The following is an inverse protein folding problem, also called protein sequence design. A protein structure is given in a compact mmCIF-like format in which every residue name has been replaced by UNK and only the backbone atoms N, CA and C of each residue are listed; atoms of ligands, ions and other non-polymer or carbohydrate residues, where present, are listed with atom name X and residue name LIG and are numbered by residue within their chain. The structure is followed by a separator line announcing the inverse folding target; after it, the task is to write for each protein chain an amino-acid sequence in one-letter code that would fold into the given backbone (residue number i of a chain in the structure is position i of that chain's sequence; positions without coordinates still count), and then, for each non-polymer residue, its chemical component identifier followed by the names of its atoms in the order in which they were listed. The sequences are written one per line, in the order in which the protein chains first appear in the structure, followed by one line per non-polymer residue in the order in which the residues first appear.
data_IF_927350090964
#
_entry.id   IF_927350090964
#
_cell.length_a   1.000
_cell.length_b   1.000
_cell.length_c   1.000
_cell.angle_alpha   90.00
_cell.angle_beta   90.00
_cell.angle_gamma   90.00
#
_symmetry.space_group_name_H-M   'P 1'
#
loop_
_entity.id
_entity.type
_entity.pdbx_description
1 polymer ?
#
# COMPACT_ATOMS: atom_id res chain seq x y z
N UNK A 1 -0.73 -0.24 -11.62
CA UNK A 1 -2.44 -0.11 -11.83
C UNK A 1 -2.94 0.96 -12.19
N UNK A 2 -3.67 1.70 -12.92
CA UNK A 2 -4.66 2.55 -12.85
C UNK A 2 -5.11 2.79 -11.56
N UNK A 3 -4.49 3.41 -10.54
CA UNK A 3 -5.17 3.64 -9.30
C UNK A 3 -6.05 4.64 -8.65
N UNK A 4 -7.09 5.05 -8.02
CA UNK A 4 -7.62 5.65 -7.33
C UNK A 4 -7.45 5.56 -5.97
N UNK A 5 -7.55 7.00 -5.50
CA UNK A 5 -7.55 7.26 -3.97
C UNK A 5 -8.56 7.82 -3.58
N UNK A 6 -9.50 7.41 -2.50
CA UNK A 6 -10.34 7.59 -1.38
C UNK A 6 -9.63 8.29 0.12
N UNK A 7 -9.59 9.30 0.26
CA UNK A 7 -9.65 10.15 1.64
C UNK A 7 -10.68 10.51 2.77
N UNK A 8 -11.03 10.66 3.41
CA UNK A 8 -11.67 11.84 4.23
C UNK A 8 -11.88 13.05 3.67
N UNK A 9 -12.71 13.82 4.21
CA UNK A 9 -12.75 15.00 3.18
C UNK A 9 -11.95 16.26 3.46
N UNK A 10 -10.75 16.90 2.70
CA UNK A 10 -10.14 18.21 3.08
C UNK A 10 -8.54 17.28 2.97
N UNK A 11 -8.80 15.88 3.14
CA UNK A 11 -7.36 15.57 2.89
C UNK A 11 -6.61 14.57 1.29
N UNK A 12 -7.38 15.05 0.23
CA UNK A 12 -7.34 14.30 -1.54
C UNK A 12 -6.05 14.46 -1.54
N UNK A 13 -5.34 15.84 -1.18
CA UNK A 13 -4.31 16.03 -1.15
C UNK A 13 -2.93 15.52 -0.35
N UNK A 14 -3.26 15.49 0.36
CA UNK A 14 -2.09 14.47 1.32
C UNK A 14 -0.68 13.87 0.13
N UNK A 15 -1.27 12.97 -0.48
CA UNK A 15 0.05 12.68 -1.34
C UNK A 15 0.87 14.16 -2.11
N UNK A 16 0.23 14.83 -2.66
CA UNK A 16 1.21 16.08 -3.65
C UNK A 16 1.27 16.65 -2.54
N UNK A 17 0.91 16.91 -1.12
CA UNK A 17 1.61 17.82 0.31
C UNK A 17 2.78 17.23 0.49
N UNK A 18 2.61 15.71 0.79
CA UNK A 18 3.94 14.76 1.39
C UNK A 18 3.82 15.85 3.05
N UNK A 19 5.01 15.60 3.16
CA UNK A 19 5.97 16.06 4.43
C UNK A 19 6.53 17.29 4.38
N UNK A 20 6.47 18.33 3.18
CA UNK A 20 7.13 19.40 2.91
C UNK A 20 8.73 19.02 2.96
N UNK A 21 9.53 17.29 3.15
CA UNK A 21 10.83 17.32 2.71
C UNK A 21 11.37 17.79 1.42
N UNK A 22 12.66 17.77 1.92
CA UNK A 22 13.97 18.74 0.27
C UNK A 22 14.54 17.71 0.14
N UNK A 23 14.65 16.24 -1.17
CA UNK A 23 15.31 15.74 -1.64
C UNK A 23 16.30 16.75 -1.65
N UNK A 24 16.64 17.59 -2.06
CA UNK A 24 17.70 18.18 -2.26
C UNK A 24 17.90 19.44 -1.62
N UNK A 25 18.36 19.40 -0.76
CA UNK A 25 17.85 20.51 0.53
C UNK A 25 18.82 22.14 -0.19
N UNK A 26 19.48 22.00 -0.93
CA UNK A 26 20.32 23.39 -1.85
C UNK A 26 19.62 23.40 -2.88
N UNK A 27 18.70 22.87 -3.37
CA UNK A 27 18.40 22.93 -4.78
C UNK A 27 17.26 24.40 -4.58
N UNK A 28 17.66 25.61 -5.52
CA UNK A 28 17.01 27.22 -5.11
C UNK A 28 15.18 26.70 -5.72
N UNK A 29 15.30 25.69 -6.95
CA UNK A 29 13.73 25.76 -7.29
C UNK A 29 13.96 24.08 -7.21
N UNK A 30 13.53 23.10 -6.00
CA UNK A 30 13.19 21.89 -6.07
C UNK A 30 11.74 21.59 -7.02
N UNK A 31 12.32 20.21 -7.81
CA UNK A 31 11.68 19.71 -8.11
C UNK A 31 10.83 18.65 -8.13
N UNK A 32 9.43 18.64 -7.37
CA UNK A 32 8.67 17.38 -6.47
C UNK A 32 8.08 16.38 -7.33
N UNK A 33 8.75 15.40 -6.85
CA UNK A 33 7.78 13.87 -7.91
C UNK A 33 6.30 13.80 -7.87
N UNK A 34 6.03 13.74 -8.94
CA UNK A 34 4.62 13.23 -9.28
C UNK A 34 3.99 12.28 -8.24
N UNK A 35 2.98 12.76 -7.76
CA UNK A 35 2.37 11.55 -7.10
C UNK A 35 1.88 10.08 -7.70
N UNK A 36 2.09 8.89 -6.91
CA UNK A 36 1.80 7.67 -8.10
C UNK A 36 -0.08 7.87 -8.48
N UNK A 37 -0.60 8.86 -7.53
CA UNK A 37 -2.70 8.72 -7.89
C UNK A 37 -2.50 10.48 -8.83
N UNK A 38 -2.77 10.95 -9.74
CA UNK A 38 -3.31 11.99 -9.90
C UNK A 38 -4.18 12.87 -9.35
N UNK A 39 -4.43 13.91 -9.51
CA UNK A 39 -5.19 14.61 -8.73
C UNK A 39 -7.13 14.24 -9.39
N UNK A 40 -7.08 14.14 -10.69
CA UNK A 40 -8.70 13.75 -11.20
C UNK A 40 -8.83 12.16 -10.19
N UNK A 41 -7.91 11.34 -9.68
CA UNK A 41 -8.29 10.29 -9.34
C UNK A 41 -8.24 10.17 -7.57
N UNK A 42 -7.76 11.44 -7.24
CA UNK A 42 -8.69 11.20 -5.49
C UNK A 42 -9.16 11.79 -5.10
N UNK A 43 -10.51 10.68 -4.67
CA UNK A 43 -11.49 11.34 -4.08
C UNK A 43 -11.67 11.51 -2.75
N UNK A 44 -12.67 12.48 -2.14
CA UNK A 44 -13.20 12.40 -0.93
C UNK A 44 -14.72 11.98 -0.62
N UNK A 45 -14.55 11.63 0.88
CA UNK A 45 -15.52 11.29 1.42
C UNK A 45 -15.94 12.19 2.44
N UNK A 46 -16.99 12.09 2.83
CA UNK A 46 -17.74 13.15 3.84
C UNK A 46 -18.28 12.19 5.06
N UNK A 47 -16.99 12.25 5.62
CA UNK A 47 -17.03 11.28 6.98
C UNK A 47 -15.65 11.51 7.72
N UNK A 48 -16.10 11.69 9.46
CA UNK A 48 -15.11 12.13 9.93
C UNK A 48 -15.06 10.89 11.64
N UNK A 49 -13.88 10.59 11.85
CA UNK A 49 -13.68 10.10 12.94
C UNK A 49 -12.81 11.14 13.94
N UNK A 50 -12.71 10.70 15.26
CA UNK A 50 -11.98 11.86 15.98
C UNK A 50 -10.38 11.12 16.71
N UNK A 51 -9.85 11.45 17.11
CA UNK A 51 -8.62 11.07 17.99
C UNK A 51 -8.81 9.88 19.02
N UNK A 52 -10.17 9.41 19.11
CA UNK A 52 -10.35 8.55 20.52
C UNK A 52 -10.89 7.01 19.55
N UNK A 53 -11.23 7.50 18.47
CA UNK A 53 -12.07 6.58 17.66
C UNK A 53 -13.61 6.73 17.31
N UNK A 54 -14.28 7.78 18.02
CA UNK A 54 -15.50 7.93 18.06
C UNK A 54 -15.89 8.57 16.50
N UNK A 55 -16.91 8.61 15.77
CA UNK A 55 -17.43 8.86 14.80
C UNK A 55 -18.30 10.17 14.82
N UNK A 56 -17.52 10.97 14.62
CA UNK A 56 -18.06 12.73 14.57
C UNK A 56 -19.19 12.56 13.24
N UNK A 57 -19.16 12.52 11.95
CA UNK A 57 -19.73 11.95 10.99
C UNK A 57 -19.60 10.82 10.23
N UNK A 58 -20.92 10.47 10.39
CA UNK A 58 -21.03 8.94 9.50
C UNK A 58 -20.94 8.66 8.32
N UNK A 59 -19.84 7.43 8.04
CA UNK A 59 -20.19 7.54 6.28
C UNK A 59 -21.89 7.36 5.92
N UNK A 60 -22.10 7.84 4.98
CA UNK A 60 -23.33 7.85 3.98
C UNK A 60 -23.60 6.88 2.93
N UNK A 61 -24.29 6.03 2.49
CA UNK A 61 -24.83 4.75 2.24
C UNK A 61 -24.27 5.02 0.99
N UNK A 62 -24.41 6.39 0.16
CA UNK A 62 -23.68 6.46 -0.91
C UNK A 62 -22.33 7.11 -1.45
N UNK A 63 -21.77 7.27 -0.25
CA UNK A 63 -20.23 7.75 -0.21
C UNK A 63 -19.21 7.42 -1.18
N UNK A 64 -19.27 6.16 -2.20
CA UNK A 64 -18.89 5.93 -3.47
C UNK A 64 -19.15 6.73 -4.39
N UNK A 65 -20.37 7.03 -4.50
CA UNK A 65 -21.25 7.85 -5.71
C UNK A 65 -20.13 8.87 -6.75
N UNK A 66 -19.23 9.34 -6.02
CA UNK A 66 -18.32 10.51 -6.91
C UNK A 66 -17.47 9.54 -7.66
N UNK A 67 -16.46 8.30 -7.37
CA UNK A 67 -15.49 7.67 -7.89
C UNK A 67 -16.54 6.51 -8.77
N UNK A 68 -18.08 6.30 -8.23
CA UNK A 68 -18.41 5.45 -9.81
C UNK A 68 -19.21 6.89 -10.47
N UNK A 69 -19.52 7.28 -10.61
CA UNK A 69 -19.89 8.50 -11.82
C UNK A 69 -19.10 9.42 -12.54
N UNK A 70 -17.63 8.57 -12.17
CA UNK A 70 -16.69 9.34 -13.02
C UNK A 70 -16.37 8.67 -14.56
N UNK A 71 -16.45 9.23 -15.57
CA UNK A 71 -16.06 9.24 -16.49
C UNK A 71 -15.13 7.89 -16.76
N UNK A 72 -14.14 8.15 -16.33
CA UNK A 72 -12.84 7.19 -16.15
C UNK A 72 -12.95 5.94 -15.17
N UNK A 73 -14.34 5.61 -14.56
CA UNK A 73 -14.51 4.31 -13.48
C UNK A 73 -13.97 2.80 -14.11
N UNK A 74 -14.49 2.89 -15.59
CA UNK A 74 -13.56 1.84 -16.47
C UNK A 74 -12.23 1.64 -16.31
N UNK A 75 -11.67 2.75 -16.45
CA UNK A 75 -10.23 2.88 -16.36
C UNK A 75 -9.14 2.02 -15.32
N UNK A 76 -10.03 2.46 -13.95
CA UNK A 76 -9.53 2.30 -12.45
C UNK A 76 -9.40 0.46 -12.46
N UNK A 77 -8.29 0.21 -11.95
CA UNK A 77 -7.98 -1.11 -11.67
C UNK A 77 -8.12 -1.29 -10.29
N UNK A 78 -7.59 -0.64 -9.26
CA UNK A 78 -7.50 -0.59 -8.21
C UNK A 78 -7.80 0.50 -7.32
N UNK A 79 -8.08 0.63 -6.35
CA UNK A 79 -8.69 1.69 -5.22
C UNK A 79 -7.58 1.41 -4.26
N UNK A 80 -6.94 2.47 -3.45
CA UNK A 80 -6.45 3.22 -2.24
C UNK A 80 -7.79 3.86 -1.59
N UNK A 81 -8.14 2.94 -0.21
CA UNK A 81 -8.74 4.21 0.93
C UNK A 81 -7.71 4.39 2.09
N UNK A 82 -8.13 5.67 2.43
CA UNK A 82 -7.10 5.73 3.52
C UNK A 82 -7.68 6.79 4.22
N UNK A 83 -8.79 6.82 5.48
CA UNK A 83 -9.39 7.71 5.87
C UNK A 83 -8.48 8.45 7.56
N UNK A 84 -8.94 9.03 8.14
CA UNK A 84 -8.26 9.74 9.40
C UNK A 84 -8.56 8.31 10.30
N UNK A 85 -7.80 8.51 11.25
CA UNK A 85 -7.76 7.20 12.09
C UNK A 85 -8.71 6.56 12.06
N UNK A 86 -8.66 5.73 10.81
CA UNK A 86 -9.22 4.46 10.15
C UNK A 86 -8.31 3.22 10.86
N UNK A 87 -7.39 3.03 11.58
CA UNK A 87 -6.54 2.50 12.29
C UNK A 87 -7.25 1.98 13.61
N UNK A 88 -8.00 2.78 14.26
CA UNK A 88 -8.85 3.34 15.41
C UNK A 88 -10.36 2.87 15.09
N UNK A 89 -10.76 3.01 13.89
CA UNK A 89 -11.98 3.21 13.08
C UNK A 89 -12.49 2.37 12.05
N UNK A 90 -12.09 1.23 11.60
CA UNK A 90 -11.61 0.70 10.25
C UNK A 90 -12.99 0.16 9.85
N UNK A 91 -13.98 0.42 10.09
CA UNK A 91 -15.66 0.14 9.97
C UNK A 91 -16.01 0.73 8.66
N UNK A 92 -15.79 2.21 8.70
CA UNK A 92 -16.00 3.26 7.53
C UNK A 92 -14.97 3.04 5.85
N UNK A 93 -13.67 2.23 5.96
CA UNK A 93 -12.99 1.12 5.06
C UNK A 93 -13.32 0.32 4.55
N UNK A 94 -13.95 -0.60 5.62
CA UNK A 94 -14.56 -1.65 4.70
C UNK A 94 -15.87 -1.73 4.53
N UNK A 95 -16.94 -0.87 4.58
CA UNK A 95 -17.91 -0.15 4.41
C UNK A 95 -17.90 0.31 2.77
N UNK A 96 -16.43 1.13 2.72
CA UNK A 96 -16.10 1.50 0.87
C UNK A 96 -16.07 0.36 0.61
N UNK A 97 -15.04 -0.64 0.78
CA UNK A 97 -14.67 -1.86 0.43
C UNK A 97 -15.82 -2.60 -0.50
N UNK A 98 -16.88 -2.49 0.66
CA UNK A 98 -17.92 -3.07 0.09
C UNK A 98 -18.97 -2.54 -1.13
N UNK A 99 -19.20 -1.33 -1.28
CA UNK A 99 -19.85 -0.45 -2.23
C UNK A 99 -18.92 -0.29 -3.24
N UNK A 100 -17.95 -0.80 -3.33
CA UNK A 100 -17.14 -0.17 -4.60
C UNK A 100 -16.49 -1.75 -5.00
N UNK A 101 -16.50 -3.01 -4.76
CA UNK A 101 -16.55 -4.39 -5.35
C UNK A 101 -18.46 -5.07 -4.98
N UNK A 102 -19.26 -4.01 -4.36
CA UNK A 102 -20.77 -4.67 -5.34
C UNK A 102 -21.35 -3.75 -6.94
N UNK A 103 -20.37 -2.67 -6.92
CA UNK A 103 -20.22 -2.49 -8.15
C UNK A 103 -19.65 -2.71 -9.01
N UNK A 104 -17.73 -2.85 -8.59
CA UNK A 104 -16.73 -3.49 -9.85
C UNK A 104 -16.44 -4.82 -9.09
N UNK A 105 -16.46 -5.68 -8.82
CA UNK A 105 -16.30 -6.89 -8.26
C UNK A 105 -14.55 -7.54 -8.88
N UNK A 106 -14.25 -6.86 -9.63
CA UNK A 106 -12.88 -6.77 -10.25
C UNK A 106 -12.01 -5.86 -9.40
N UNK A 107 -12.46 -5.09 -9.06
CA UNK A 107 -11.19 -4.05 -8.52
C UNK A 107 -10.21 -4.38 -7.23
N UNK A 108 -9.05 -4.06 -7.90
CA UNK A 108 -8.75 -4.34 -6.39
C UNK A 108 -8.25 -2.97 -5.27
N UNK A 109 -9.31 -3.80 -3.82
CA UNK A 109 -8.84 -2.23 -2.95
C UNK A 109 -7.91 -2.79 -1.72
N UNK A 110 -7.16 -1.75 -1.63
CA UNK A 110 -6.43 -1.96 -0.82
C UNK A 110 -6.64 -0.81 0.82
N UNK A 111 -7.34 -1.03 1.83
CA UNK A 111 -7.79 -0.41 3.03
C UNK A 111 -6.43 -0.12 3.90
N UNK A 112 -6.25 0.68 4.44
CA UNK A 112 -5.61 1.96 4.92
C UNK A 112 -5.18 0.50 6.44
N UNK A 113 -6.22 0.42 6.60
CA UNK A 113 -6.43 0.22 8.25
C UNK A 113 -6.32 -1.65 8.16
N UNK A 114 -5.64 -2.12 6.68
CA UNK A 114 -5.32 -3.54 6.87
C UNK A 114 -4.03 -3.26 6.22
N UNK A 115 -3.49 -2.14 5.70
CA UNK A 115 -2.01 -2.25 5.12
C UNK A 115 -1.00 -1.84 5.68
N UNK A 116 -1.50 -0.80 6.81
CA UNK A 116 -0.60 0.02 7.55
C UNK A 116 -1.19 0.28 8.71
N UNK A 117 -1.69 -0.03 9.66
CA UNK A 117 -2.35 0.41 10.67
C UNK A 117 -2.26 1.76 11.36
N UNK A 118 -1.47 2.71 11.12
CA UNK A 118 -0.47 3.19 12.26
C UNK A 118 -0.81 4.54 11.72
N UNK A 119 -1.02 5.91 12.96
CA UNK A 119 -0.97 6.98 12.98
C UNK A 119 -1.04 7.80 12.11
N UNK A 120 0.42 7.87 11.65
CA UNK A 120 0.76 8.72 10.61
C UNK A 120 0.47 9.02 8.97
N UNK A 121 -0.54 10.00 8.66
CA UNK A 121 -1.39 10.19 7.58
C UNK A 121 -0.80 9.77 6.63
N UNK A 122 0.04 10.55 6.47
CA UNK A 122 1.19 10.90 4.61
C UNK A 122 1.33 9.15 4.61
N UNK A 123 2.04 8.54 5.77
CA UNK A 123 3.00 7.62 5.48
C UNK A 123 2.46 6.24 5.73
N UNK A 124 0.87 6.36 5.72
CA UNK A 124 0.07 5.22 5.78
C UNK A 124 -0.29 5.73 4.56
N UNK A 125 -1.03 6.59 4.03
CA UNK A 125 -1.95 6.77 2.54
C UNK A 125 -0.57 6.24 1.20
N UNK A 126 0.36 6.71 1.63
CA UNK A 126 1.61 6.33 0.94
C UNK A 126 1.68 4.84 0.51
N UNK A 127 1.92 4.33 1.42
CA UNK A 127 1.81 2.98 1.49
C UNK A 127 0.64 2.27 0.88
N UNK A 128 -0.50 2.65 1.28
CA UNK A 128 -1.78 1.57 0.59
C UNK A 128 -1.91 1.81 -0.65
N UNK A 129 -1.50 4.00 -1.14
CA UNK A 129 -1.05 3.69 -2.38
C UNK A 129 -0.02 2.98 -3.20
N UNK A 130 0.93 2.70 -2.57
CA UNK A 130 1.83 1.79 -3.51
C UNK A 130 1.62 0.42 -3.62
N UNK A 131 0.51 -0.12 -2.15
CA UNK A 131 -0.11 -1.68 -2.28
C UNK A 131 -1.11 -1.74 -3.49
N UNK A 132 -2.10 -0.53 -3.22
CA UNK A 132 -2.90 -0.40 -4.24
C UNK A 132 -2.65 -0.72 -5.69
N UNK A 133 -1.48 -0.01 -6.17
CA UNK A 133 -0.60 0.13 -7.16
C UNK A 133 -0.02 -1.07 -7.89
N UNK A 134 0.74 -1.72 -7.08
CA UNK A 134 1.16 -3.01 -7.08
C UNK A 134 0.81 -4.20 -7.63
N UNK A 135 -0.03 -4.57 -6.03
CA UNK A 135 -1.01 -5.63 -5.75
C UNK A 135 -1.31 -6.18 -6.84
N UNK A 136 -2.07 -5.86 -8.30
CA UNK A 136 -2.73 -6.52 -9.19
C UNK A 136 -2.34 -7.15 -9.88
N UNK A 137 -0.85 -6.45 -10.33
CA UNK A 137 0.03 -7.41 -11.30
C UNK A 137 0.74 -8.30 -10.52
N UNK A 138 1.09 -7.81 -9.34
CA UNK A 138 1.28 -9.23 -8.30
C UNK A 138 0.75 -10.42 -7.96
N UNK A 139 -0.37 -10.19 -7.50
CA UNK A 139 -1.64 -11.30 -7.52
C UNK A 139 -1.59 -12.37 -8.76
N UNK A 140 -1.27 -11.55 -9.48
CA UNK A 140 -1.91 -12.40 -10.92
C UNK A 140 -0.21 -13.03 -11.25
N UNK A 141 0.71 -11.97 -11.23
CA UNK A 141 2.23 -12.99 -11.08
C UNK A 141 2.44 -14.13 -10.04
N UNK A 142 1.71 -14.14 -8.75
CA UNK A 142 2.15 -15.20 -7.82
C UNK A 142 1.04 -16.50 -7.89
N UNK A 143 -0.26 -16.01 -8.57
CA UNK A 143 -1.12 -16.76 -8.64
C UNK A 143 -0.87 -18.23 -9.75
N UNK A 144 -0.31 -17.43 -10.63
CA UNK A 144 0.25 -18.17 -12.01
C UNK A 144 1.42 -19.51 -11.09
N UNK A 145 2.28 -18.60 -10.70
CA UNK A 145 3.55 -19.42 -10.19
C UNK A 145 3.40 -20.19 -9.23
N UNK A 146 2.13 -19.81 -8.11
CA UNK A 146 1.82 -20.74 -7.33
C UNK A 146 1.31 -21.97 -8.18
N UNK A 147 0.36 -22.08 -9.12
CA UNK A 147 -0.38 -22.85 -10.10
C UNK A 147 0.84 -23.95 -10.27
N UNK A 148 1.63 -23.19 -11.12
CA UNK A 148 2.66 -24.07 -11.51
C UNK A 148 4.12 -24.61 -11.02
N UNK A 149 3.88 -24.28 -9.71
CA UNK A 149 4.74 -25.16 -8.45
C UNK A 149 3.71 -25.61 -7.70
N UNK A 150 2.70 -26.92 -8.16
CA UNK A 150 1.52 -27.61 -7.31
C UNK A 150 2.52 -28.78 -7.50
N UNK A 151 2.34 -29.82 -6.14
CA UNK A 151 1.71 -29.88 -5.22
C UNK A 151 2.43 -28.65 -4.44
N UNK A 152 3.50 -28.20 -4.44
CA UNK A 152 4.26 -27.68 -4.10
C UNK A 152 3.94 -26.33 -3.13
N UNK A 153 3.95 -26.21 -1.92
CA UNK A 153 3.65 -24.79 -1.38
C UNK A 153 4.76 -23.34 -1.87
N UNK A 154 4.27 -22.27 -2.19
CA UNK A 154 5.12 -20.75 -2.40
C UNK A 154 4.86 -20.30 -1.47
N UNK A 155 6.01 -19.73 -0.74
CA UNK A 155 6.50 -18.72 0.17
C UNK A 155 7.38 -17.87 -0.38
N UNK A 156 7.05 -16.25 0.16
CA UNK A 156 7.53 -15.21 -0.35
C UNK A 156 8.27 -14.47 0.45
N UNK A 157 9.21 -14.07 0.44
CA UNK A 157 10.15 -13.04 1.02
C UNK A 157 9.51 -12.13 1.63
N UNK A 158 9.56 -11.06 2.76
CA UNK A 158 9.36 -9.99 3.29
C UNK A 158 10.13 -9.50 3.31
N UNK A 159 9.96 -8.14 3.72
CA UNK A 159 10.93 -6.78 4.25
C UNK A 159 11.51 -6.79 5.81
N UNK A 160 10.73 -7.76 6.37
CA UNK A 160 11.47 -8.03 7.41
C UNK A 160 12.22 -9.28 7.95
N UNK A 161 12.23 -9.76 6.67
CA UNK A 161 12.95 -10.79 7.10
C UNK A 161 12.72 -12.24 6.87
N UNK A 162 11.17 -11.98 7.56
CA UNK A 162 10.18 -13.10 7.41
C UNK A 162 9.77 -13.68 5.90
N UNK A 163 8.79 -15.27 5.99
CA UNK A 163 8.34 -15.22 4.98
C UNK A 163 6.53 -15.39 4.84
N UNK A 164 5.54 -15.13 3.82
CA UNK A 164 4.20 -14.97 3.82
C UNK A 164 4.27 -16.59 2.65
N UNK A 165 2.73 -16.30 2.75
CA UNK A 165 1.77 -16.88 1.38
C UNK A 165 2.21 -16.17 0.54
N UNK A 166 1.94 -16.47 -0.86
CA UNK A 166 1.87 -16.31 -2.24
C UNK A 166 0.83 -15.29 -2.21
N UNK A 167 -0.75 -15.84 -1.54
CA UNK A 167 -1.73 -15.12 -1.43
C UNK A 167 -1.35 -13.84 -0.88
N UNK A 168 -0.66 -13.74 0.54
CA UNK A 168 -0.91 -12.77 1.20
C UNK A 168 0.11 -11.68 0.65
N UNK A 169 1.29 -12.21 -0.11
CA UNK A 169 1.99 -11.61 -0.69
C UNK A 169 1.39 -10.78 -2.11
N UNK A 170 -0.07 -11.03 -2.68
CA UNK A 170 -0.75 -10.60 -3.71
C UNK A 170 -1.11 -9.44 -3.02
N UNK A 171 -1.98 -9.65 -2.02
CA UNK A 171 -3.09 -8.77 -1.57
C UNK A 171 -1.98 -7.41 -0.75
N UNK A 172 -0.78 -7.86 0.18
CA UNK A 172 -0.16 -6.49 1.07
C UNK A 172 1.38 -6.40 -0.05
N UNK A 173 1.07 -6.38 -1.19
CA UNK A 173 2.09 -6.86 -2.26
C UNK A 173 3.29 -5.38 -1.09
N UNK A 174 3.16 -4.39 -0.75
CA UNK A 174 3.95 -3.12 0.02
C UNK A 174 4.73 -3.87 1.08
N UNK A 175 4.96 -5.06 1.77
CA UNK A 175 5.43 -5.89 2.45
C UNK A 175 6.84 -6.84 1.98
N UNK A 176 6.80 -6.54 0.58
CA UNK A 176 7.93 -7.07 -0.85
C UNK A 176 8.85 -6.39 -0.27
N UNK A 177 8.77 -5.12 -0.65
CA UNK A 177 9.63 -3.94 -1.01
C UNK A 177 10.97 -4.48 -0.28
N UNK A 178 11.84 -4.49 -1.01
CA UNK A 178 13.27 -5.16 -0.67
C UNK A 178 13.32 -6.42 0.06
N UNK A 179 12.52 -7.25 -0.06
CA UNK A 179 12.56 -8.76 -0.01
C UNK A 179 13.97 -9.20 -0.27
N UNK A 180 14.52 -9.18 -1.37
CA UNK A 180 15.57 -9.08 -1.92
C UNK A 180 16.73 -9.73 -0.70
N UNK A 181 17.60 -8.41 -0.70
CA UNK A 181 17.95 -7.65 0.21
C UNK A 181 18.06 -8.31 1.65
N UNK A 182 16.74 -8.09 2.58
CA UNK A 182 16.38 -9.03 3.15
C UNK A 182 16.92 -10.23 3.63
N UNK A 183 16.17 -11.32 2.63
CA UNK A 183 16.37 -12.67 3.08
C UNK A 183 17.98 -12.72 2.73
N UNK A 184 18.75 -11.90 1.73
CA UNK A 184 20.68 -11.46 2.13
C UNK A 184 21.08 -11.40 3.43
N UNK A 185 20.73 -10.67 3.83
CA UNK A 185 20.85 -10.07 5.38
C UNK A 185 20.66 -11.25 6.28
N UNK A 186 19.01 -12.36 6.16
CA UNK A 186 19.05 -13.40 6.95
C UNK A 186 19.81 -14.62 6.27
N UNK A 187 20.46 -14.87 5.22
CA UNK A 187 21.13 -16.07 4.66
C UNK A 187 22.84 -15.69 4.87
N UNK A 188 22.95 -14.30 5.47
CA UNK A 188 24.25 -13.86 5.83
C UNK A 188 24.33 -14.39 7.22
N UNK A 189 23.59 -14.24 8.00
CA UNK A 189 23.22 -14.43 9.63
C UNK A 189 23.41 -15.72 9.81
N UNK A 190 22.46 -16.71 9.05
CA UNK A 190 22.78 -17.74 8.94
C UNK A 190 24.45 -18.52 9.58
N UNK A 191 24.74 -18.06 7.97
CA UNK A 191 26.20 -19.04 8.18
C UNK A 191 27.24 -18.09 8.72
N UNK A 192 26.73 -16.89 8.98
CA UNK A 192 27.90 -16.41 10.64
C UNK A 192 28.24 -17.02 11.45
N UNK A 193 26.55 -17.51 12.23
CA UNK A 193 25.96 -18.07 13.17
C UNK A 193 26.94 -19.19 13.34
N UNK A 194 27.03 -19.94 12.10
CA UNK A 194 27.45 -21.59 11.98
C UNK A 194 29.22 -21.46 11.98
N UNK A 195 29.70 -20.05 11.07
CA UNK A 195 30.95 -20.06 11.26
C UNK A 195 31.82 -19.13 12.77
N UNK A 196 30.99 -18.62 13.85
CA UNK A 196 31.19 -18.37 14.97
C UNK A 196 31.11 -17.22 15.22
N UNK A 197 30.80 -16.19 14.08
CA UNK A 197 30.84 -14.74 14.28
C UNK A 197 29.48 -14.13 14.68
N UNK A 198 29.35 -12.99 15.53
CA UNK A 198 27.97 -12.64 16.09
C UNK A 198 27.74 -11.26 14.99
N UNK A 199 29.04 -10.76 14.66
CA UNK A 199 29.17 -8.78 13.99
C UNK A 199 29.51 -9.36 12.90
N UNK A 200 28.60 -9.20 11.61
CA UNK A 200 28.79 -8.58 10.20
C UNK A 200 28.20 -7.73 9.92
N UNK A 201 29.12 -7.56 8.92
CA UNK A 201 28.60 -6.30 7.56
C UNK A 201 28.23 -7.13 6.60
N UNK A 202 26.99 -7.05 6.00
CA UNK A 202 26.94 -8.00 4.46
C UNK A 202 26.94 -6.27 3.11
N UNK A 203 27.54 -7.23 1.86
CA UNK A 203 27.55 -6.17 1.30
C UNK A 203 27.11 -7.23 -0.61
N UNK A 204 26.25 -6.72 -0.80
CA UNK A 204 25.51 -7.12 -2.16
C UNK A 204 25.75 -6.19 -3.24
N UNK A 205 26.36 -6.37 -4.23
CA UNK A 205 27.02 -5.74 -5.11
C UNK A 205 26.36 -6.29 -6.46
N UNK A 206 24.88 -5.48 -7.09
CA UNK A 206 24.48 -5.59 -8.10
C UNK A 206 24.73 -4.68 -9.48
N UNK A 207 24.23 -4.87 -10.34
CA UNK A 207 24.46 -3.96 -12.11
C UNK A 207 23.61 -2.81 -11.65
N UNK A 208 22.49 -2.83 -10.73
CA UNK A 208 21.75 -1.38 -10.81
C UNK A 208 21.27 -0.89 -9.43
N UNK A 209 22.41 -1.69 -7.99
CA UNK A 209 22.10 -1.53 -6.54
C UNK A 209 23.26 -1.99 -6.15
N UNK A 210 23.66 -0.86 -5.14
CA UNK A 210 24.77 -1.68 -4.13
C UNK A 210 23.81 -1.40 -2.64
#
# INVERSE_FOLDING_TARGET
ARTALITTKGFADVLAIGRQNRPDIYALVPTKPEPLVPRAWRFEVDERVTATGEVLIPLADDACRPILATPAVDEIESVAVSLLFSFLAPQHEAKIRTQLLAAFPHLHVSLSSEILPEYREYERTATTVINAYVAPMMSRYLERLADGVQPRRLTVMQSNGGVISSATAGHEAARTALSGPAGGVVGARYMAEQAGFEQIITFDMGGTST
#
